data_IF_858816845589
#
_entry.id   IF_858816845589
#
_cell.length_a   1.000
_cell.length_b   1.000
_cell.length_c   1.000
_cell.angle_alpha   90.00
_cell.angle_beta   90.00
_cell.angle_gamma   90.00
#
_symmetry.space_group_name_H-M   'P 1'
#
loop_
_entity.id
_entity.type
_entity.pdbx_description
1 polymer ?
#
# COMPACT_ATOMS: atom_id res chain seq x y z
N UNK A 1 7.76 -7.25 18.06
CA UNK A 1 9.53 -7.63 17.92
C UNK A 1 9.55 -8.96 18.59
N UNK A 2 9.10 -9.30 19.80
CA UNK A 2 9.54 -10.53 20.50
C UNK A 2 8.66 -11.43 19.68
N UNK A 3 7.27 -11.09 19.66
CA UNK A 3 6.37 -12.14 18.81
C UNK A 3 7.11 -12.63 17.49
N UNK A 4 7.95 -11.66 16.71
CA UNK A 4 8.44 -12.02 15.22
C UNK A 4 9.58 -12.99 14.95
N UNK A 5 10.63 -12.67 16.36
CA UNK A 5 11.45 -13.42 16.30
C UNK A 5 11.52 -14.76 16.95
N UNK A 6 10.38 -14.97 17.88
CA UNK A 6 9.95 -15.98 18.45
C UNK A 6 9.49 -16.99 17.29
N UNK A 7 8.65 -16.38 15.87
CA UNK A 7 7.98 -16.84 15.22
C UNK A 7 8.62 -17.93 13.84
N UNK A 8 10.02 -16.09 13.88
CA UNK A 8 10.67 -17.35 12.85
C UNK A 8 11.90 -18.19 13.62
N UNK A 9 12.00 -18.40 15.05
CA UNK A 9 13.18 -19.69 15.60
C UNK A 9 11.90 -20.93 15.36
N UNK A 10 10.71 -21.02 15.41
CA UNK A 10 9.34 -21.72 15.22
C UNK A 10 9.53 -22.40 13.78
N UNK A 11 9.23 -21.18 12.96
CA UNK A 11 9.21 -21.68 11.28
C UNK A 11 10.20 -22.45 11.20
N UNK A 12 11.83 -22.08 10.97
CA UNK A 12 12.76 -22.97 10.98
C UNK A 12 13.27 -24.29 11.71
N UNK A 13 12.70 -24.00 12.97
CA UNK A 13 12.41 -25.57 13.30
C UNK A 13 11.10 -26.79 13.06
N UNK A 14 10.53 -25.87 12.45
CA UNK A 14 9.34 -26.50 11.83
C UNK A 14 10.40 -27.20 10.44
N UNK A 15 10.64 -26.25 9.73
CA UNK A 15 11.21 -26.47 8.45
C UNK A 15 12.38 -27.39 8.43
N UNK A 16 13.26 -27.67 9.27
CA UNK A 16 14.25 -28.59 10.00
C UNK A 16 13.93 -29.93 10.55
N UNK A 17 12.68 -30.17 10.67
CA UNK A 17 12.11 -31.02 11.57
C UNK A 17 12.07 -32.70 10.43
N UNK A 18 12.77 -33.45 11.18
CA UNK A 18 13.07 -34.85 10.31
C UNK A 18 11.47 -34.99 9.59
N UNK A 19 10.52 -34.81 10.57
CA UNK A 19 9.37 -35.34 10.18
C UNK A 19 8.23 -34.65 9.21
N UNK A 20 8.87 -33.71 8.36
CA UNK A 20 8.54 -32.91 7.40
C UNK A 20 8.05 -33.48 6.44
N UNK A 21 8.54 -34.47 6.09
CA UNK A 21 8.40 -34.97 4.58
C UNK A 21 7.34 -36.15 4.96
N UNK A 22 6.69 -36.34 6.12
CA UNK A 22 5.84 -37.21 6.74
C UNK A 22 4.12 -36.57 6.24
N UNK A 23 4.25 -34.72 6.11
CA UNK A 23 2.76 -34.44 5.60
C UNK A 23 2.53 -34.63 4.48
N UNK A 24 1.10 -34.47 4.39
CA UNK A 24 0.77 -34.18 2.98
C UNK A 24 0.75 -33.75 2.21
N UNK A 25 1.66 -33.36 1.29
CA UNK A 25 2.13 -32.34 -0.12
C UNK A 25 1.10 -31.62 -0.48
N UNK A 26 -0.11 -32.37 -0.32
CA UNK A 26 -0.97 -31.51 -1.18
C UNK A 26 -1.83 -30.67 -0.44
N UNK A 27 -1.86 -31.76 0.88
CA UNK A 27 -2.70 -30.69 2.28
C UNK A 27 -1.88 -29.39 2.74
N UNK A 28 -0.69 -29.37 2.76
CA UNK A 28 -0.11 -28.73 3.58
C UNK A 28 0.86 -27.77 2.40
N UNK A 29 0.79 -27.81 1.26
CA UNK A 29 1.74 -26.83 -0.26
C UNK A 29 1.57 -25.64 0.49
N UNK A 30 0.60 -24.97 0.56
CA UNK A 30 0.41 -23.27 0.74
C UNK A 30 0.80 -23.18 1.84
N UNK A 31 0.90 -23.92 3.26
CA UNK A 31 1.26 -23.60 4.89
C UNK A 31 2.53 -23.48 4.02
N UNK A 32 3.55 -24.79 3.78
CA UNK A 32 4.75 -24.38 3.68
C UNK A 32 5.28 -23.51 2.91
N UNK A 33 4.90 -23.70 1.92
CA UNK A 33 5.25 -22.12 1.75
C UNK A 33 5.24 -20.64 1.71
N UNK A 34 4.20 -20.86 2.70
CA UNK A 34 3.65 -20.07 3.64
C UNK A 34 5.17 -19.58 4.20
N UNK A 35 5.35 -20.72 5.23
CA UNK A 35 6.96 -20.13 5.97
C UNK A 35 8.31 -20.18 5.53
N UNK A 36 7.84 -20.77 4.61
CA UNK A 36 9.52 -20.96 3.85
C UNK A 36 9.80 -19.19 3.21
N UNK A 37 8.58 -18.45 2.79
CA UNK A 37 8.26 -17.33 2.67
C UNK A 37 8.81 -16.64 3.94
N UNK A 38 8.30 -16.38 4.87
CA UNK A 38 8.36 -15.88 5.89
C UNK A 38 9.53 -15.91 6.91
N UNK A 39 10.03 -17.16 6.56
CA UNK A 39 11.56 -17.28 7.02
C UNK A 39 13.22 -16.79 5.85
N UNK A 40 12.16 -16.46 4.67
CA UNK A 40 13.35 -15.71 3.59
C UNK A 40 13.79 -14.56 3.62
N UNK A 41 11.94 -13.78 4.08
CA UNK A 41 11.56 -12.42 4.63
C UNK A 41 11.98 -12.00 5.77
N UNK A 42 12.64 -12.38 6.89
CA UNK A 42 12.96 -12.49 7.82
C UNK A 42 13.94 -12.07 8.35
N UNK A 43 14.02 -10.72 8.50
CA UNK A 43 15.63 -9.91 8.95
C UNK A 43 15.62 -9.21 10.53
N UNK A 44 16.32 -9.53 11.35
CA UNK A 44 16.17 -8.80 12.81
C UNK A 44 16.13 -7.64 12.75
N UNK A 45 17.28 -6.78 11.71
CA UNK A 45 17.32 -5.34 11.37
C UNK A 45 16.48 -4.68 11.09
N UNK A 46 15.65 -5.30 10.60
CA UNK A 46 13.77 -4.80 9.71
C UNK A 46 12.72 -4.74 10.74
N UNK A 47 13.27 -5.20 12.03
CA UNK A 47 11.77 -5.35 13.27
C UNK A 47 11.88 -3.54 13.51
N UNK A 48 12.87 -3.12 13.73
CA UNK A 48 12.89 -1.60 13.96
C UNK A 48 12.10 -0.75 12.86
N UNK A 49 12.81 -0.92 11.69
CA UNK A 49 12.27 -0.48 10.52
C UNK A 49 10.25 -0.31 10.13
N UNK A 50 10.16 -1.64 10.74
CA UNK A 50 8.49 -1.77 10.25
C UNK A 50 8.23 -1.12 11.50
N UNK A 51 8.92 -1.01 12.81
CA UNK A 51 7.87 0.07 14.06
C UNK A 51 8.07 1.53 13.75
N UNK A 52 9.05 1.66 13.38
CA UNK A 52 8.97 3.65 12.43
C UNK A 52 8.09 3.06 11.26
N UNK A 53 7.88 2.58 10.57
CA UNK A 53 6.65 2.87 9.25
C UNK A 53 5.77 2.73 9.86
N UNK A 54 5.28 1.81 11.24
CA UNK A 54 3.77 1.85 11.60
C UNK A 54 3.40 3.62 12.41
N UNK A 55 5.04 4.00 13.23
CA UNK A 55 4.52 4.75 13.37
C UNK A 55 4.30 6.31 12.20
N UNK A 56 5.60 6.20 11.57
CA UNK A 56 5.15 7.02 10.16
C UNK A 56 3.76 7.07 9.43
N UNK A 57 3.09 5.98 8.84
CA UNK A 57 2.13 5.60 8.90
C UNK A 57 0.53 6.07 9.74
N UNK A 58 0.94 6.18 10.94
CA UNK A 58 0.21 6.74 12.25
C UNK A 58 0.11 8.67 11.86
N UNK A 59 1.53 8.86 11.83
CA UNK A 59 1.74 10.31 11.03
C UNK A 59 0.80 10.48 10.16
N UNK A 60 0.72 10.02 8.97
CA UNK A 60 -0.27 10.60 7.63
C UNK A 60 -1.50 10.51 8.24
N UNK A 61 -2.22 9.53 9.09
CA UNK A 61 -3.22 9.31 9.44
C UNK A 61 -4.10 11.27 10.36
N UNK A 62 -2.69 11.45 11.02
CA UNK A 62 -2.27 12.55 12.14
C UNK A 62 -2.93 13.78 11.04
N UNK A 63 -1.74 14.25 9.78
CA UNK A 63 -1.91 15.05 8.69
C UNK A 63 -3.32 15.30 8.31
N UNK A 64 -3.79 14.26 7.30
CA UNK A 64 -5.03 13.63 6.94
C UNK A 64 -6.11 14.05 7.91
N UNK A 65 -6.01 13.29 9.19
CA UNK A 65 -7.68 13.78 10.02
C UNK A 65 -7.86 14.96 10.92
N UNK A 66 -6.78 15.48 10.66
CA UNK A 66 -6.85 17.47 10.97
C UNK A 66 -7.52 18.01 9.69
N UNK A 67 -7.41 17.59 8.54
CA UNK A 67 -7.70 18.39 7.50
C UNK A 67 -9.36 19.05 7.35
N UNK A 68 -9.75 20.13 7.61
CA UNK A 68 -11.14 20.57 7.40
C UNK A 68 -11.25 21.90 6.51
N UNK A 69 -12.01 21.87 6.26
CA UNK A 69 -12.98 22.97 5.67
C UNK A 69 -14.17 23.92 5.85
N UNK A 70 -14.43 25.09 5.60
CA UNK A 70 -15.87 25.48 6.22
C UNK A 70 -16.48 26.00 5.13
N UNK A 71 -17.67 25.30 5.06
CA UNK A 71 -18.95 25.40 4.27
C UNK A 71 -20.36 25.80 4.96
N UNK A 72 -20.59 27.13 4.77
CA UNK A 72 -21.76 27.86 5.18
C UNK A 72 -21.38 28.21 6.38
N UNK A 73 -20.69 28.66 6.86
CA UNK A 73 -20.28 29.01 8.65
C UNK A 73 -20.04 27.86 9.23
N UNK A 74 -20.04 26.53 8.80
CA UNK A 74 -19.63 25.19 9.91
C UNK A 74 -18.63 24.86 9.24
N UNK A 75 -17.57 23.94 9.66
CA UNK A 75 -16.31 23.10 9.55
C UNK A 75 -16.75 21.69 9.69
N UNK A 76 -16.06 21.24 8.69
CA UNK A 76 -16.20 19.70 7.98
C UNK A 76 -15.01 18.98 7.74
N UNK A 77 -15.05 18.20 7.82
CA UNK A 77 -13.91 17.57 7.61
C UNK A 77 -13.73 17.05 5.94
N UNK A 78 -12.55 16.52 5.86
CA UNK A 78 -12.55 16.49 4.14
C UNK A 78 -13.47 15.51 3.66
N UNK A 79 -13.81 15.07 4.51
CA UNK A 79 -14.71 13.25 4.17
C UNK A 79 -15.99 13.58 4.48
N UNK A 80 -16.56 14.24 5.22
CA UNK A 80 -17.50 14.92 5.21
C UNK A 80 -17.93 15.95 3.91
N UNK A 81 -17.34 16.89 4.03
CA UNK A 81 -17.67 17.96 2.93
C UNK A 81 -17.81 17.35 1.32
N UNK A 82 -17.23 16.43 1.31
CA UNK A 82 -17.47 14.99 0.04
C UNK A 82 -19.15 14.99 -0.20
N UNK A 83 -19.70 15.48 0.92
CA UNK A 83 -21.57 15.28 0.23
C UNK A 83 -21.82 16.43 -0.44
N UNK A 84 -20.90 17.57 -0.24
CA UNK A 84 -21.65 18.43 -0.83
C UNK A 84 -21.44 18.86 -2.55
N UNK A 85 -20.38 17.72 -2.99
CA UNK A 85 -19.33 17.33 -4.05
C UNK A 85 -20.63 16.59 -5.46
N UNK A 86 -21.75 15.65 -4.52
CA UNK A 86 -22.74 15.15 -4.97
C UNK A 86 -24.16 16.08 -5.11
N UNK A 87 -23.95 17.27 -4.54
CA UNK A 87 -25.22 17.92 -4.73
C UNK A 87 -25.61 18.64 -6.23
N UNK A 88 -27.00 18.86 -6.53
CA UNK A 88 -27.53 18.93 -8.25
C UNK A 88 -26.45 20.73 -8.22
N UNK A 89 -26.41 21.88 -7.43
CA UNK A 89 -25.68 23.35 -7.18
C UNK A 89 -24.66 22.99 -7.81
N UNK A 90 -24.12 23.14 -9.23
CA UNK A 90 -22.97 23.28 -9.73
C UNK A 90 -22.14 23.95 -8.66
N UNK A 91 -22.51 25.49 -8.50
CA UNK A 91 -21.71 26.44 -7.55
C UNK A 91 -20.90 26.04 -6.84
N UNK A 92 -21.88 25.55 -5.84
CA UNK A 92 -21.78 24.56 -4.53
C UNK A 92 -20.35 24.12 -4.75
N UNK A 93 -20.38 22.56 -5.32
CA UNK A 93 -19.49 21.74 -6.01
C UNK A 93 -18.15 22.45 -5.90
N UNK A 94 -18.36 23.43 -7.48
CA UNK A 94 -17.13 24.09 -7.21
C UNK A 94 -16.64 24.87 -6.55
N UNK A 95 -17.13 25.57 -5.65
CA UNK A 95 -16.56 25.97 -4.36
C UNK A 95 -15.83 25.34 -3.52
N UNK A 96 -16.76 24.01 -2.99
CA UNK A 96 -16.38 22.78 -2.10
C UNK A 96 -14.91 22.25 -2.77
N UNK A 97 -14.57 22.04 -3.72
CA UNK A 97 -13.45 21.02 -5.09
C UNK A 97 -12.66 22.11 -4.23
N UNK A 98 -12.65 23.23 -5.18
CA UNK A 98 -11.75 24.74 -4.68
C UNK A 98 -11.14 24.19 -3.21
N UNK A 99 -11.64 24.08 -2.46
CA UNK A 99 -11.63 24.89 -1.16
C UNK A 99 -10.89 23.15 -0.61
N UNK A 100 -11.55 22.02 -0.62
CA UNK A 100 -10.72 20.67 -0.50
C UNK A 100 -9.31 21.05 -1.23
N UNK A 101 -9.27 21.14 -2.29
CA UNK A 101 -7.62 21.25 -3.25
C UNK A 101 -7.04 22.28 -2.26
N UNK A 102 -7.26 23.37 -1.91
CA UNK A 102 -6.41 24.86 -1.62
C UNK A 102 -6.23 23.65 -0.48
N UNK A 103 -6.83 23.27 1.02
CA UNK A 103 -6.61 22.42 2.31
C UNK A 103 -5.92 21.41 1.71
N UNK A 104 -6.14 20.87 0.88
CA UNK A 104 -4.76 19.74 0.99
C UNK A 104 -3.47 20.17 0.51
N UNK A 105 -3.51 20.75 -0.57
CA UNK A 105 -1.80 21.85 -1.07
C UNK A 105 -0.76 22.52 0.25
N UNK A 106 -1.98 22.98 1.76
CA UNK A 106 -1.56 24.02 2.57
C UNK A 106 -0.25 22.68 3.44
N UNK A 107 -0.72 21.22 3.10
CA UNK A 107 0.09 20.10 4.20
C UNK A 107 0.70 19.15 2.75
N UNK A 108 1.12 19.84 1.28
CA UNK A 108 1.48 19.33 0.57
C UNK A 108 3.44 18.72 1.23
N UNK A 109 3.98 19.87 1.71
CA UNK A 109 5.17 19.54 1.98
C UNK A 109 5.34 18.62 3.12
N UNK A 110 4.41 18.76 4.22
CA UNK A 110 4.78 17.58 5.15
C UNK A 110 4.52 16.55 4.62
N UNK A 111 3.73 16.32 3.66
CA UNK A 111 3.14 14.92 3.37
C UNK A 111 3.89 14.68 2.64
N UNK A 112 4.75 15.35 1.33
CA UNK A 112 5.65 15.46 0.39
C UNK A 112 7.03 14.65 1.72
N UNK A 113 7.95 15.20 2.62
CA UNK A 113 8.70 14.62 3.33
C UNK A 113 8.64 13.18 3.84
N UNK A 114 7.11 13.39 4.41
CA UNK A 114 6.39 12.03 5.16
C UNK A 114 7.18 10.62 4.10
N UNK A 115 6.20 11.08 2.46
CA UNK A 115 6.46 9.99 1.74
C UNK A 115 7.75 9.80 1.07
N UNK A 116 8.43 10.75 1.28
CA UNK A 116 9.82 10.22 1.07
C UNK A 116 10.73 9.57 1.92
N UNK A 117 10.39 9.46 3.27
CA UNK A 117 11.07 8.94 4.64
C UNK A 117 10.25 7.65 4.19
N UNK A 118 8.99 7.12 4.11
CA UNK A 118 8.17 5.86 4.14
C UNK A 118 9.11 5.29 2.92
N UNK A 119 9.33 5.58 1.48
CA UNK A 119 10.39 5.17 0.37
C UNK A 119 11.29 4.52 0.87
N UNK A 120 11.99 5.30 1.32
CA UNK A 120 13.54 5.17 2.12
C UNK A 120 13.89 3.65 3.27
N UNK A 121 12.98 4.10 4.06
CA UNK A 121 12.53 2.86 4.93
C UNK A 121 12.40 1.70 4.08
N UNK A 122 11.01 1.81 3.59
CA UNK A 122 10.97 0.45 3.03
C UNK A 122 12.11 -0.11 1.92
N UNK A 123 12.69 0.71 0.76
CA UNK A 123 14.06 0.51 0.13
C UNK A 123 14.63 -0.17 1.14
N UNK A 124 15.43 -0.30 2.30
CA UNK A 124 16.29 -0.21 3.23
C UNK A 124 15.46 -1.62 3.77
N UNK A 125 14.46 -2.07 4.10
CA UNK A 125 13.82 -3.31 4.12
C UNK A 125 14.09 -4.12 2.91
N UNK A 126 13.85 -4.03 2.02
CA UNK A 126 14.02 -4.70 1.01
C UNK A 126 15.37 -4.91 0.44
N UNK A 127 16.24 -4.34 0.52
CA UNK A 127 17.75 -4.29 0.85
C UNK A 127 18.28 -5.69 1.78
N UNK A 128 17.46 -5.34 3.18
CA UNK A 128 18.60 -6.21 4.36
C UNK A 128 17.95 -7.73 3.88
N UNK A 129 16.48 -7.38 3.26
CA UNK A 129 15.95 -9.30 2.69
C UNK A 129 16.96 -9.29 1.78
N UNK A 130 17.91 -8.87 1.08
CA UNK A 130 18.52 -9.66 -0.06
C UNK A 130 18.14 -9.16 -1.34
N UNK A 131 16.94 -8.34 -1.41
CA UNK A 131 15.81 -8.03 -2.84
C UNK A 131 16.64 -6.47 -3.54
N UNK A 132 16.63 -6.57 -4.71
CA UNK A 132 17.00 -5.10 -5.20
C UNK A 132 16.36 -3.75 -4.93
N UNK A 133 15.14 -4.31 -4.66
CA UNK A 133 14.40 -3.11 -4.99
C UNK A 133 12.93 -3.20 -4.11
N UNK A 134 12.38 -2.49 -3.66
CA UNK A 134 10.59 -3.06 -2.49
C UNK A 134 9.62 -3.60 -3.31
N UNK A 135 9.73 -3.16 -4.58
CA UNK A 135 8.45 -4.12 -5.47
C UNK A 135 8.89 -5.62 -5.37
N UNK A 136 10.08 -5.98 -5.64
CA UNK A 136 10.29 -7.32 -5.57
C UNK A 136 10.02 -8.10 -4.16
N UNK A 137 10.20 -7.34 -3.45
CA UNK A 137 10.36 -7.76 -1.65
C UNK A 137 9.17 -7.57 -1.37
N UNK A 138 8.20 -6.87 -1.80
CA UNK A 138 6.43 -6.67 -1.56
C UNK A 138 5.65 -7.78 -2.42
N UNK A 139 6.45 -8.01 -3.49
CA UNK A 139 5.72 -9.28 -4.47
C UNK A 139 6.04 -10.59 -3.43
N UNK A 140 6.52 -10.53 -3.34
CA UNK A 140 7.28 -11.87 -2.33
C UNK A 140 6.14 -11.77 -0.95
N UNK A 141 6.57 -10.87 -0.49
CA UNK A 141 5.52 -10.66 0.88
C UNK A 141 4.44 -10.96 1.00
N UNK A 142 3.45 -10.38 0.20
CA UNK A 142 2.09 -10.68 -0.72
C UNK A 142 1.64 -12.09 -0.54
N UNK A 143 2.81 -12.91 -1.41
CA UNK A 143 2.47 -14.36 -1.48
C UNK A 143 1.89 -14.55 -2.77
N UNK A 144 2.49 -13.57 -3.81
CA UNK A 144 2.30 -13.57 -4.93
C UNK A 144 3.10 -14.42 -5.74
N UNK A 145 2.59 -16.03 -5.81
CA UNK A 145 3.70 -17.12 -6.07
C UNK A 145 3.07 -17.50 -7.67
N UNK A 146 2.19 -17.61 -7.77
CA UNK A 146 1.37 -18.43 -8.90
C UNK A 146 1.41 -17.33 -10.45
N UNK A 147 2.09 -16.15 -10.22
CA UNK A 147 2.36 -15.17 -11.14
C UNK A 147 3.43 -13.94 -11.37
N UNK A 148 4.26 -13.52 -12.55
CA UNK A 148 5.39 -13.07 -12.24
C UNK A 148 5.49 -11.13 -12.22
N UNK A 149 6.28 -10.35 -11.96
CA UNK A 149 6.05 -9.20 -11.97
C UNK A 149 6.06 -8.77 -13.62
N UNK A 150 6.66 -9.85 -14.59
CA UNK A 150 6.15 -9.38 -15.72
C UNK A 150 4.82 -9.37 -16.47
N UNK A 151 4.15 -10.63 -15.84
CA UNK A 151 3.11 -11.32 -15.94
C UNK A 151 1.88 -9.68 -16.04
N UNK A 152 2.26 -9.06 -14.50
CA UNK A 152 1.54 -7.66 -14.28
C UNK A 152 1.87 -6.85 -14.95
N UNK A 153 3.33 -6.22 -15.30
CA UNK A 153 3.30 -5.30 -16.73
C UNK A 153 2.38 -5.73 -18.48
N UNK A 154 2.47 -6.88 -18.49
CA UNK A 154 2.08 -7.09 -19.94
C UNK A 154 0.57 -7.08 -19.45
N UNK A 155 -0.07 -7.32 -18.40
CA UNK A 155 -1.79 -6.43 -18.25
C UNK A 155 -1.73 -5.09 -18.57
N UNK A 156 -0.57 -4.60 -17.53
CA UNK A 156 -0.91 -2.74 -17.30
C UNK A 156 -0.56 -2.80 -18.81
N UNK A 157 0.59 -3.16 -19.55
CA UNK A 157 0.30 -2.93 -21.34
C UNK A 157 -0.89 -3.65 -22.04
N UNK A 158 -1.55 -4.13 -21.74
CA UNK A 158 -2.89 -4.93 -22.36
C UNK A 158 -4.24 -3.60 -21.90
N UNK A 159 -3.68 -3.24 -20.74
CA UNK A 159 -4.72 -2.36 -19.86
C UNK A 159 -4.80 -0.39 -21.08
N UNK A 160 -3.47 -0.43 -21.11
CA UNK A 160 -2.84 0.46 -21.80
C UNK A 160 -3.27 0.94 -23.31
N UNK A 161 -3.10 -0.11 -23.73
CA UNK A 161 -3.49 -0.21 -25.42
C UNK A 161 -4.78 -0.73 -25.45
N UNK A 162 -5.36 -1.33 -24.90
CA UNK A 162 -6.94 -1.77 -25.52
C UNK A 162 -7.97 -1.11 -24.34
N UNK A 163 -7.44 -0.62 -23.24
CA UNK A 163 -9.34 -0.12 -22.65
C UNK A 163 -8.66 1.29 -22.88
N UNK A 164 -7.53 1.97 -22.61
CA UNK A 164 -7.53 3.87 -22.31
C UNK A 164 -8.34 4.20 -23.61
N UNK A 165 -7.91 3.70 -24.79
CA UNK A 165 -8.71 4.19 -25.96
C UNK A 165 -9.77 4.35 -26.10
N UNK A 166 -10.85 3.20 -25.92
CA UNK A 166 -12.28 3.16 -25.15
C UNK A 166 -12.48 4.34 -24.67
N UNK A 167 -12.02 4.08 -23.44
CA UNK A 167 -12.37 5.49 -22.14
C UNK A 167 -12.22 6.77 -22.88
N UNK A 168 -11.07 6.81 -23.32
CA UNK A 168 -10.83 8.35 -23.95
C UNK A 168 -12.40 8.59 -25.05
N UNK A 169 -12.75 7.42 -25.69
CA UNK A 169 -13.85 7.74 -26.64
C UNK A 169 -14.68 8.23 -26.07
N UNK A 170 -15.22 7.41 -25.00
CA UNK A 170 -16.57 7.65 -23.34
C UNK A 170 -16.31 9.07 -23.24
N UNK A 171 -15.14 9.87 -22.58
CA UNK A 171 -15.14 11.04 -22.44
C UNK A 171 -15.24 11.71 -22.94
N UNK A 172 -14.55 11.27 -24.73
CA UNK A 172 -15.03 12.86 -25.60
C UNK A 172 -16.36 12.84 -25.85
N UNK A 173 -17.34 11.91 -25.92
CA UNK A 173 -18.47 11.64 -26.07
C UNK A 173 -19.63 12.63 -25.61
N UNK A 174 -18.98 12.36 -23.76
CA UNK A 174 -19.45 12.58 -22.69
C UNK A 174 -19.34 14.16 -22.41
N UNK A 175 -18.08 14.96 -23.11
CA UNK A 175 -18.28 16.46 -23.40
C UNK A 175 -19.15 17.18 -24.25
N UNK A 176 -19.44 16.67 -25.47
CA UNK A 176 -20.22 16.92 -26.49
C UNK A 176 -21.92 16.63 -25.88
#
# INVERSE_FOLDING_TARGET
AKVKHESDILNKKLRSSPFIHQLDKALYFSYLRGIEKEIKLFKEENIAIHAELNVLAQHYGNITGRMSIEVDGKEYTLQQAAKFLMQSNRFLREEVYHKIAHRRKQDQQELDALFDELIAKRHQIALNAGFENYRDYKFEELGRFDYTVSDCEQFHASVKNYILPIVEELYTHKKN
#
